data_IF_209126977627
#
_entry.id   IF_209126977627
#
_cell.length_a   1.000
_cell.length_b   1.000
_cell.length_c   1.000
_cell.angle_alpha   90.00
_cell.angle_beta   90.00
_cell.angle_gamma   90.00
#
_symmetry.space_group_name_H-M   'P 1'
#
loop_
_entity.id
_entity.type
_entity.pdbx_description
1 polymer ?
#
# COMPACT_ATOMS: atom_id res chain seq x y z
N UNK A 1 17.37 -14.20 -6.78
CA UNK A 1 17.65 -13.06 -6.21
C UNK A 1 17.13 -12.42 -7.47
N UNK A 2 16.27 -11.76 -7.57
CA UNK A 2 16.19 -10.64 -9.00
C UNK A 2 16.85 -9.74 -8.31
N UNK A 3 17.34 -9.28 -10.11
CA UNK A 3 18.14 -7.82 -9.60
C UNK A 3 17.13 -6.49 -9.78
N UNK A 4 17.72 -5.48 -8.86
CA UNK A 4 16.91 -4.40 -9.10
C UNK A 4 16.52 -4.06 -10.22
N UNK A 5 17.59 -3.58 -11.38
CA UNK A 5 17.66 -3.40 -12.66
C UNK A 5 16.38 -4.30 -13.45
N UNK A 6 15.53 -5.38 -13.07
CA UNK A 6 15.12 -6.31 -14.13
C UNK A 6 14.11 -5.52 -13.50
N UNK A 7 13.08 -5.39 -15.52
CA UNK A 7 11.76 -4.68 -15.67
C UNK A 7 10.60 -5.70 -15.96
N UNK A 8 9.65 -5.12 -15.34
CA UNK A 8 8.29 -6.03 -15.55
C UNK A 8 7.63 -5.33 -16.07
N UNK A 9 6.39 -6.08 -17.74
CA UNK A 9 5.49 -5.92 -17.84
C UNK A 9 4.02 -5.37 -17.19
N UNK A 10 3.47 -4.43 -17.76
CA UNK A 10 2.48 -4.15 -16.17
C UNK A 10 1.63 -5.08 -16.70
N UNK A 11 1.43 -6.49 -16.88
CA UNK A 11 0.95 -7.66 -16.12
C UNK A 11 1.27 -8.15 -15.40
N UNK A 12 2.65 -8.37 -15.27
CA UNK A 12 3.67 -9.04 -14.19
C UNK A 12 3.76 -8.04 -13.04
N UNK A 13 3.82 -7.22 -13.02
CA UNK A 13 4.28 -5.58 -12.27
C UNK A 13 2.55 -5.57 -11.23
N UNK A 14 1.07 -5.96 -12.43
CA UNK A 14 0.01 -5.99 -11.77
C UNK A 14 0.07 -7.13 -10.72
N UNK A 15 0.38 -8.07 -11.02
CA UNK A 15 0.31 -9.58 -10.54
C UNK A 15 1.43 -9.73 -9.22
N UNK A 16 2.33 -9.04 -9.16
CA UNK A 16 3.35 -8.88 -7.75
C UNK A 16 3.01 -8.24 -7.38
N UNK A 17 2.08 -6.93 -7.41
CA UNK A 17 1.46 -6.16 -6.44
C UNK A 17 0.10 -6.60 -6.00
N UNK A 18 -0.54 -7.42 -6.77
CA UNK A 18 -1.04 -8.23 -6.06
C UNK A 18 -2.69 -7.39 -6.63
N UNK A 19 -2.59 -6.38 -7.53
CA UNK A 19 -3.25 -5.53 -8.04
C UNK A 19 -4.19 -6.16 -9.41
N UNK A 20 -5.71 -5.48 -9.62
CA UNK A 20 -5.67 -5.37 -11.03
C UNK A 20 -5.16 -4.45 -11.99
N UNK A 21 -4.76 -4.99 -13.68
CA UNK A 21 -3.76 -4.13 -14.61
C UNK A 21 -4.40 -3.08 -14.43
N UNK A 22 -5.58 -2.72 -14.68
CA UNK A 22 -6.33 -1.32 -14.66
C UNK A 22 -5.78 -0.32 -13.48
N UNK A 23 -6.09 -0.76 -12.72
CA UNK A 23 -5.54 -0.22 -11.03
C UNK A 23 -4.03 0.02 -11.07
N UNK A 24 -3.18 -1.11 -11.62
CA UNK A 24 -1.55 -0.39 -11.80
C UNK A 24 -1.29 0.82 -12.96
N UNK A 25 -2.38 0.90 -13.87
CA UNK A 25 -1.96 1.53 -15.20
C UNK A 25 -2.57 3.00 -14.09
N UNK A 26 -3.49 2.75 -13.85
CA UNK A 26 -4.22 4.57 -12.67
C UNK A 26 -2.68 5.31 -12.29
N UNK A 27 -2.10 3.90 -11.42
CA UNK A 27 -0.81 4.27 -10.81
C UNK A 27 -0.02 4.96 -11.37
N UNK A 28 0.39 4.28 -12.78
CA UNK A 28 1.64 4.38 -13.51
C UNK A 28 1.08 5.60 -13.67
N UNK A 29 0.02 6.07 -14.27
CA UNK A 29 -0.37 7.59 -15.28
C UNK A 29 -0.40 8.59 -13.98
N UNK A 30 -0.81 8.49 -12.93
CA UNK A 30 -0.75 8.98 -11.71
C UNK A 30 0.60 9.63 -11.15
N UNK A 31 1.97 8.79 -11.66
CA UNK A 31 3.24 9.23 -11.37
C UNK A 31 3.56 8.10 -9.93
N UNK A 32 2.75 7.54 -9.12
CA UNK A 32 3.01 7.40 -7.99
C UNK A 32 3.57 6.09 -7.65
N UNK A 33 4.01 5.47 -8.94
CA UNK A 33 4.85 4.09 -9.63
C UNK A 33 5.62 4.91 -10.92
N UNK A 34 6.95 5.24 -10.79
CA UNK A 34 8.14 5.67 -11.96
C UNK A 34 7.98 4.21 -12.36
N UNK A 35 8.12 4.41 -14.10
CA UNK A 35 7.89 3.50 -15.43
C UNK A 35 8.74 3.98 -16.71
N UNK A 36 9.03 3.35 -17.50
CA UNK A 36 9.39 4.02 -18.99
C UNK A 36 8.82 3.20 -20.01
N UNK A 37 9.08 3.13 -20.99
CA UNK A 37 8.76 2.91 -22.49
C UNK A 37 9.39 1.86 -23.03
N UNK A 38 9.26 0.74 -23.21
CA UNK A 38 10.35 0.19 -24.40
C UNK A 38 9.02 0.12 -25.55
N UNK A 39 9.48 1.03 -26.68
CA UNK A 39 8.86 1.06 -27.88
C UNK A 39 7.46 1.63 -27.40
N UNK A 40 6.80 0.98 -27.84
CA UNK A 40 4.76 1.57 -27.06
C UNK A 40 4.53 0.86 -25.54
N UNK A 41 5.67 0.00 -25.22
CA UNK A 41 4.88 -1.10 -23.62
C UNK A 41 6.36 -0.17 -22.63
N UNK A 42 5.25 0.16 -21.64
CA UNK A 42 5.26 0.36 -20.07
C UNK A 42 5.75 -0.86 -19.86
N UNK A 43 7.16 -0.54 -18.89
CA UNK A 43 8.00 -0.96 -17.66
C UNK A 43 8.14 -0.63 -16.55
N UNK A 44 8.30 -2.05 -15.87
CA UNK A 44 8.35 -0.89 -14.27
C UNK A 44 9.58 -1.44 -13.87
N UNK A 45 10.52 -0.75 -13.03
CA UNK A 45 11.37 -1.64 -12.40
C UNK A 45 11.28 -2.16 -11.47
N UNK A 46 11.96 -3.51 -10.82
CA UNK A 46 11.65 -4.66 -9.74
C UNK A 46 12.00 -3.81 -8.34
N UNK A 47 12.69 -2.84 -8.55
CA UNK A 47 12.80 -1.70 -7.19
C UNK A 47 11.85 -0.72 -6.93
N UNK A 48 11.47 -0.30 -7.93
CA UNK A 48 10.27 0.99 -8.05
C UNK A 48 9.26 -0.02 -7.51
N UNK A 49 8.46 -1.03 -7.83
CA UNK A 49 7.44 -1.69 -7.19
C UNK A 49 7.46 -2.31 -5.76
N UNK A 50 8.95 -2.99 -5.62
CA UNK A 50 9.64 -2.77 -4.23
C UNK A 50 9.18 -1.71 -3.16
N UNK A 51 9.98 -0.41 -3.52
CA UNK A 51 9.55 0.87 -2.91
C UNK A 51 8.23 1.23 -2.96
N UNK A 52 7.46 0.97 -3.72
CA UNK A 52 5.83 0.99 -3.33
C UNK A 52 5.31 0.79 -2.52
N UNK A 53 5.52 -0.92 -2.69
CA UNK A 53 4.70 -1.73 -1.46
C UNK A 53 5.32 -1.48 -0.54
N UNK A 54 6.58 -1.18 -0.18
CA UNK A 54 7.48 -0.72 1.38
C UNK A 54 6.53 0.64 1.97
N UNK A 55 6.54 1.55 1.06
CA UNK A 55 5.54 2.45 1.12
C UNK A 55 4.09 2.55 2.17
N UNK A 56 3.17 1.72 0.99
CA UNK A 56 2.17 1.45 0.68
C UNK A 56 1.87 0.26 2.07
N UNK A 57 2.63 -0.30 2.82
CA UNK A 57 3.00 -1.06 3.72
C UNK A 57 2.66 -0.36 4.70
N UNK A 58 3.82 0.41 4.98
CA UNK A 58 4.05 1.40 6.40
C UNK A 58 2.56 2.20 6.48
N UNK A 59 2.19 2.75 5.24
CA UNK A 59 0.85 3.61 5.52
C UNK A 59 -0.09 2.76 6.40
N UNK A 60 -0.70 1.48 5.39
CA UNK A 60 -1.54 0.52 6.18
C UNK A 60 -1.43 0.24 7.57
N UNK A 61 0.24 -0.15 8.14
CA UNK A 61 0.05 -0.21 9.52
C UNK A 61 0.31 0.38 10.85
N UNK A 62 0.37 2.26 9.88
CA UNK A 62 0.54 3.50 10.77
C UNK A 62 -1.62 3.67 11.01
N UNK A 63 -2.13 3.20 9.97
CA UNK A 63 -3.61 3.95 9.66
C UNK A 63 -3.81 2.55 10.58
N UNK A 64 -4.10 1.29 10.58
CA UNK A 64 -4.24 0.00 11.35
C UNK A 64 -4.08 0.85 13.26
N UNK A 65 -2.28 1.07 13.36
CA UNK A 65 -2.17 1.29 14.88
C UNK A 65 -3.15 2.38 15.29
N UNK A 66 -3.75 3.38 14.31
CA UNK A 66 -4.40 4.67 14.51
C UNK A 66 -5.84 4.01 15.26
N UNK A 67 -6.45 3.31 14.24
CA UNK A 67 -7.87 2.47 14.87
C UNK A 67 -7.74 1.88 15.66
N UNK A 68 -6.78 1.13 16.40
CA UNK A 68 -6.42 0.61 17.73
C UNK A 68 -6.52 1.31 18.57
N UNK A 69 -5.36 2.71 18.60
CA UNK A 69 -5.65 2.92 19.49
C UNK A 69 -6.87 3.81 19.94
N UNK A 70 -7.54 4.10 18.96
CA UNK A 70 -8.82 4.80 19.22
C UNK A 70 -10.03 3.98 19.95
N UNK A 71 -9.83 2.53 19.19
CA UNK A 71 -10.45 1.86 20.07
C UNK A 71 -10.08 1.55 22.02
N UNK A 72 -8.93 1.71 21.66
CA UNK A 72 -8.26 1.45 23.10
C UNK A 72 -8.90 2.60 24.05
N UNK A 73 -8.76 3.50 23.40
CA UNK A 73 -9.35 4.95 24.39
C UNK A 73 -11.03 5.04 24.13
N UNK A 74 -11.91 4.38 23.36
CA UNK A 74 -13.01 4.11 23.58
C UNK A 74 -13.28 3.37 24.75
N UNK A 75 -12.87 1.98 25.03
CA UNK A 75 -12.97 1.28 25.58
C UNK A 75 -12.80 1.44 27.35
N UNK A 76 -11.65 2.39 27.59
CA UNK A 76 -11.42 3.26 28.75
C UNK A 76 -12.23 3.97 28.80
N UNK A 77 -13.16 4.83 28.41
CA UNK A 77 -13.92 5.79 28.37
C UNK A 77 -15.21 4.54 28.89
N UNK A 78 -15.67 3.83 28.24
CA UNK A 78 -16.82 2.86 28.70
C UNK A 78 -16.35 2.26 30.21
N UNK A 79 -15.34 2.00 30.61
CA UNK A 79 -14.91 1.67 31.44
C UNK A 79 -14.78 2.51 32.86
N UNK A 80 -15.10 3.59 32.21
CA UNK A 80 -14.75 4.98 33.42
C UNK A 80 -16.15 5.24 34.25
N UNK A 81 -17.15 4.74 33.25
CA UNK A 81 -18.77 4.65 33.47
C UNK A 81 -19.32 3.46 34.56
N UNK A 82 -18.51 3.34 35.97
CA UNK A 82 -19.41 2.63 36.87
C UNK A 82 -20.19 3.57 37.32
N UNK A 83 -21.33 3.70 37.03
CA UNK A 83 -22.72 4.64 37.66
C UNK A 83 -22.59 4.20 39.08
N UNK A 84 -22.37 6.07 39.88
CA UNK A 84 -22.88 6.24 41.17
C UNK A 84 -24.73 5.68 41.38
N UNK A 85 -24.70 4.63 41.85
CA UNK A 85 -25.46 4.04 42.14
C UNK A 85 -25.94 4.59 43.04
N UNK A 86 -27.15 5.37 43.02
CA UNK A 86 -28.35 6.11 44.40
C UNK A 86 -29.57 5.06 44.55
#
# INVERSE_FOLDING_TARGET
MMPEDETFTTQAAANFLGVSRQYLVDLLESGEIPFHKVGSHRRVYFRDLKEYTDHRDSERRKTLDKLFDEIAKAKKYESDYTGDER
#
